data_IF_593024800844
#
_entry.id   IF_593024800844
#
_cell.length_a   1.000
_cell.length_b   1.000
_cell.length_c   1.000
_cell.angle_alpha   90.00
_cell.angle_beta   90.00
_cell.angle_gamma   90.00
#
_symmetry.space_group_name_H-M   'P 1'
#
loop_
_entity.id
_entity.type
_entity.pdbx_description
1 polymer ?
#
# COMPACT_ATOMS: atom_id res chain seq x y z
N UNK A 1 -35.49 10.40 13.65
CA UNK A 1 -33.76 10.32 14.50
C UNK A 1 -32.90 10.80 13.45
N UNK A 2 -32.88 11.39 12.68
CA UNK A 2 -32.03 11.57 11.46
C UNK A 2 -30.67 11.91 12.05
N UNK A 3 -30.09 12.78 12.85
CA UNK A 3 -28.98 13.00 13.61
C UNK A 3 -27.78 11.50 13.93
N UNK A 4 -28.17 10.32 14.46
CA UNK A 4 -27.91 9.28 14.45
C UNK A 4 -26.88 8.63 13.48
N UNK A 5 -28.00 8.91 12.37
CA UNK A 5 -27.60 8.20 10.53
C UNK A 5 -25.82 9.02 10.29
N UNK A 6 -26.51 10.39 10.11
CA UNK A 6 -25.69 11.23 10.04
C UNK A 6 -24.18 10.95 10.73
N UNK A 7 -24.35 10.69 11.93
CA UNK A 7 -22.79 10.20 12.89
C UNK A 7 -22.31 8.59 12.19
N UNK A 8 -22.95 7.86 12.18
CA UNK A 8 -22.40 6.57 11.47
C UNK A 8 -21.82 6.65 10.37
N UNK A 9 -22.31 7.73 9.45
CA UNK A 9 -21.83 8.04 8.06
C UNK A 9 -20.52 8.66 8.27
N UNK A 10 -20.15 9.94 9.34
CA UNK A 10 -18.86 10.41 9.14
C UNK A 10 -18.07 9.51 10.03
N UNK A 11 -18.73 8.10 11.07
CA UNK A 11 -17.35 7.20 12.09
C UNK A 11 -16.81 6.49 10.98
N UNK A 12 -17.51 6.27 9.97
CA UNK A 12 -17.13 4.85 8.79
C UNK A 12 -15.95 5.13 8.29
N UNK A 13 -15.63 6.70 7.88
CA UNK A 13 -14.83 7.24 7.14
C UNK A 13 -13.22 7.45 7.81
N UNK A 14 -13.65 7.80 9.55
CA UNK A 14 -12.69 7.77 10.05
C UNK A 14 -11.92 7.03 10.42
N UNK A 15 -11.66 5.68 9.94
CA UNK A 15 -10.70 4.54 10.43
C UNK A 15 -9.34 4.51 9.34
N UNK A 16 -9.78 5.40 8.13
CA UNK A 16 -8.48 5.22 7.19
C UNK A 16 -8.05 6.86 7.07
N UNK A 17 -6.86 6.87 7.69
CA UNK A 17 -5.77 8.16 7.77
C UNK A 17 -5.76 8.16 6.09
N UNK A 18 -6.28 9.33 5.51
CA UNK A 18 -5.79 9.55 4.04
C UNK A 18 -4.37 9.11 3.73
N UNK A 19 -4.43 8.47 3.18
CA UNK A 19 -2.79 8.10 2.20
C UNK A 19 -2.58 9.62 1.17
N UNK A 20 -1.45 10.12 2.41
CA UNK A 20 -0.72 11.37 1.38
C UNK A 20 -0.09 11.09 0.43
N UNK A 21 0.44 10.14 0.03
CA UNK A 21 1.13 9.71 -1.51
C UNK A 21 0.49 8.55 -1.99
N UNK A 22 -0.34 8.45 -3.24
CA UNK A 22 -0.39 7.62 -4.23
C UNK A 22 0.96 7.43 -4.61
N UNK A 23 1.58 5.71 -4.70
CA UNK A 23 2.43 5.08 -5.17
C UNK A 23 1.61 4.51 -6.55
N UNK A 24 2.11 4.58 -8.09
CA UNK A 24 1.32 4.09 -8.70
C UNK A 24 2.88 3.49 -9.89
N UNK A 25 3.42 2.25 -9.82
CA UNK A 25 4.53 2.16 -10.35
C UNK A 25 4.07 1.97 -11.47
N UNK A 26 4.61 1.99 -12.94
CA UNK A 26 4.44 1.11 -14.37
C UNK A 26 5.78 -0.15 -14.37
N UNK A 27 5.20 -1.23 -15.31
CA UNK A 27 5.82 -2.03 -15.49
C UNK A 27 7.09 -2.11 -15.11
N UNK A 28 7.61 -1.25 -15.78
CA UNK A 28 9.14 -1.09 -16.02
C UNK A 28 10.02 -0.97 -14.84
N UNK A 29 9.01 -0.12 -14.37
CA UNK A 29 9.71 -0.08 -12.64
C UNK A 29 9.76 -0.97 -11.68
N UNK A 30 8.51 -1.67 -11.52
CA UNK A 30 8.22 -2.52 -11.18
C UNK A 30 9.43 -3.84 -11.55
N UNK A 31 9.69 -3.70 -12.61
CA UNK A 31 10.81 -4.67 -13.26
C UNK A 31 12.31 -4.80 -13.02
N UNK A 32 12.18 -3.67 -12.52
CA UNK A 32 13.70 -2.71 -12.31
C UNK A 32 13.98 -3.37 -10.26
N UNK A 33 12.86 -2.77 -9.71
CA UNK A 33 12.54 -3.03 -8.46
C UNK A 33 12.68 -4.43 -8.00
N UNK A 34 12.32 -5.37 -8.70
CA UNK A 34 12.06 -6.75 -8.99
C UNK A 34 13.66 -7.20 -8.92
N UNK A 35 14.39 -6.83 -10.56
CA UNK A 35 15.79 -7.09 -10.67
C UNK A 35 16.77 -6.85 -9.28
N UNK A 36 16.86 -5.52 -8.91
CA UNK A 36 17.21 -4.94 -7.76
C UNK A 36 17.04 -6.03 -6.20
N UNK A 37 15.98 -6.40 -5.83
CA UNK A 37 15.89 -7.45 -4.86
C UNK A 37 16.28 -8.54 -5.08
N UNK A 38 16.37 -9.35 -6.22
CA UNK A 38 17.48 -10.92 -6.52
C UNK A 38 18.81 -10.55 -7.14
N UNK A 39 19.01 -9.45 -6.95
CA UNK A 39 20.46 -9.07 -7.21
C UNK A 39 21.25 -9.69 -5.45
N UNK A 40 22.25 -10.68 -5.49
CA UNK A 40 22.92 -10.63 -4.38
C UNK A 40 24.01 -9.60 -3.67
N UNK A 41 24.05 -8.94 -4.17
CA UNK A 41 25.03 -7.71 -4.21
C UNK A 41 24.11 -6.44 -2.90
N UNK A 42 22.55 -6.30 -3.23
CA UNK A 42 21.75 -5.80 -2.96
C UNK A 42 22.03 -5.81 -1.12
N UNK A 43 22.12 -4.81 -0.70
CA UNK A 43 22.38 -4.69 0.95
C UNK A 43 20.67 -5.15 1.11
N UNK A 44 20.39 -5.07 2.63
CA UNK A 44 18.96 -5.55 3.20
C UNK A 44 18.12 -4.69 3.43
N UNK A 45 18.71 -3.10 4.04
CA UNK A 45 18.25 -1.89 3.77
C UNK A 45 17.50 -1.69 2.41
N UNK A 46 18.42 -1.66 1.13
CA UNK A 46 17.59 -1.71 -0.36
C UNK A 46 16.80 -2.51 -0.60
N UNK A 47 16.89 -3.82 0.03
CA UNK A 47 15.95 -4.22 -0.41
C UNK A 47 14.79 -4.37 0.59
N UNK A 48 14.37 -4.24 2.01
CA UNK A 48 13.10 -4.23 2.26
C UNK A 48 12.54 -2.89 1.79
N UNK A 49 13.39 -1.78 1.33
CA UNK A 49 12.52 -0.55 1.09
C UNK A 49 12.35 -1.03 -0.39
N UNK A 50 12.37 -1.55 -1.33
CA UNK A 50 12.21 -1.92 -2.86
C UNK A 50 11.26 -2.70 -2.35
N UNK A 51 10.64 -3.53 -1.37
CA UNK A 51 9.12 -4.33 -0.86
C UNK A 51 8.80 -3.52 -0.50
N UNK A 52 8.82 -2.92 0.25
CA UNK A 52 7.80 -1.73 1.14
C UNK A 52 6.92 -1.20 -0.14
N UNK A 53 7.95 -0.50 -1.39
CA UNK A 53 7.48 0.43 -2.12
C UNK A 53 6.60 -0.70 -3.26
N UNK A 54 6.66 -1.55 -3.61
CA UNK A 54 5.69 -2.48 -4.11
C UNK A 54 4.80 -3.18 -3.28
N UNK A 55 4.75 -3.56 -1.98
CA UNK A 55 3.31 -3.70 -1.22
C UNK A 55 2.32 -2.70 -0.94
N UNK A 56 3.76 -1.16 -1.42
CA UNK A 56 2.55 -0.05 -1.07
C UNK A 56 1.99 0.46 -2.67
N UNK A 57 2.48 -0.34 -3.14
CA UNK A 57 1.58 0.13 -4.88
C UNK A 57 0.03 -0.22 -5.07
N UNK A 58 -0.37 0.96 -5.51
CA UNK A 58 -1.65 0.40 -5.45
C UNK A 58 -2.31 0.05 -6.84
N UNK A 59 -1.57 -0.41 -7.83
CA UNK A 59 -1.84 -0.59 -9.18
C UNK A 59 -1.65 -2.54 -9.02
N UNK A 60 -0.18 -3.04 -8.32
CA UNK A 60 0.51 -4.47 -8.42
C UNK A 60 0.91 -4.65 -6.94
N UNK A 61 0.33 -4.04 -5.84
CA UNK A 61 0.45 -4.39 -4.43
C UNK A 61 -0.43 -5.03 -4.41
N UNK A 62 -0.36 -6.14 -2.86
CA UNK A 62 -1.31 -7.25 -2.47
C UNK A 62 -2.34 -5.78 -1.82
N UNK A 63 -3.34 -6.26 -2.54
CA UNK A 63 -4.49 -5.32 -1.82
C UNK A 63 -4.76 -6.44 -0.43
N UNK A 64 -4.31 -5.91 0.95
CA UNK A 64 -4.23 -6.45 2.45
C UNK A 64 -6.03 -6.13 2.58
N UNK A 65 -6.80 -7.24 1.59
CA UNK A 65 -8.16 -7.42 2.63
C UNK A 65 -8.22 -8.12 3.52
N UNK A 66 -8.14 -7.50 4.64
CA UNK A 66 -8.31 -8.08 6.00
C UNK A 66 -9.71 -8.43 6.18
N UNK A 67 -10.20 -9.13 5.72
CA UNK A 67 -11.93 -10.37 6.94
C UNK A 67 -10.55 -10.63 8.14
N UNK A 68 -10.44 -10.06 8.96
CA UNK A 68 -10.42 -9.65 10.45
C UNK A 68 -11.09 -11.34 11.37
N UNK A 69 -10.70 -12.44 11.05
CA UNK A 69 -11.61 -13.23 11.76
C UNK A 69 -11.09 -13.32 13.06
#
# INVERSE_FOLDING_TARGET
>A
MPFYDKIKETAVIYMARPKKYKIELTDNELKILKSVIRKNKTSKTIRCRCQIIIDLDEVHGKVFTYEQS
#
